data_IF_850139764974
#
_entry.id   IF_850139764974
#
_cell.length_a   1.000
_cell.length_b   1.000
_cell.length_c   1.000
_cell.angle_alpha   90.00
_cell.angle_beta   90.00
_cell.angle_gamma   90.00
#
_symmetry.space_group_name_H-M   'P 1'
#
loop_
_entity.id
_entity.type
_entity.pdbx_description
1 polymer ?
#
# COMPACT_ATOMS: atom_id res chain seq x y z
N UNK A 1 -14.19 -9.49 16.31
CA UNK A 1 -13.52 -9.77 17.50
C UNK A 1 -13.68 -10.79 17.94
N UNK A 2 -12.47 -11.21 18.05
CA UNK A 2 -12.82 -12.70 18.93
C UNK A 2 -12.16 -12.27 20.24
N UNK A 3 -13.08 -13.25 21.33
CA UNK A 3 -12.33 -13.31 22.86
C UNK A 3 -10.66 -13.74 22.77
N UNK A 4 -10.08 -13.61 23.66
CA UNK A 4 -8.54 -14.25 23.72
C UNK A 4 -8.86 -15.41 24.15
N UNK A 5 -8.14 -16.45 23.58
CA UNK A 5 -7.24 -17.89 23.54
C UNK A 5 -8.20 -18.69 22.61
N UNK A 6 -9.00 -18.26 21.69
CA UNK A 6 -9.79 -18.98 20.79
C UNK A 6 -8.42 -19.07 19.62
N UNK A 7 -8.27 -20.08 19.28
CA UNK A 7 -7.09 -20.05 17.77
C UNK A 7 -7.99 -19.69 16.12
N UNK A 8 -7.52 -19.28 16.04
CA UNK A 8 -8.22 -18.66 14.66
C UNK A 8 -8.01 -19.84 13.54
N UNK A 9 -9.00 -20.48 13.42
CA UNK A 9 -8.55 -21.30 12.33
C UNK A 9 -8.33 -20.40 10.63
N UNK A 10 -7.08 -20.41 9.99
CA UNK A 10 -7.36 -19.96 8.99
C UNK A 10 -8.60 -20.19 7.85
N UNK A 11 -9.27 -19.08 8.00
CA UNK A 11 -10.68 -18.62 7.17
C UNK A 11 -9.93 -18.19 5.43
N UNK A 12 -10.59 -19.34 4.56
CA UNK A 12 -10.11 -18.41 3.23
C UNK A 12 -11.09 -17.58 2.77
N UNK A 13 -10.29 -16.52 2.73
CA UNK A 13 -10.66 -15.22 2.45
C UNK A 13 -11.66 -15.04 0.46
N UNK A 14 -12.26 -16.16 0.65
CA UNK A 14 -12.85 -16.19 -0.89
C UNK A 14 -13.50 -14.84 -1.60
N UNK A 15 -13.62 -13.87 -0.76
CA UNK A 15 -13.65 -12.48 -1.66
C UNK A 15 -13.08 -11.24 -1.09
N UNK A 16 -12.19 -11.89 -0.73
CA UNK A 16 -10.92 -10.46 -0.48
C UNK A 16 -11.01 -10.05 -1.80
N UNK A 17 -11.27 -9.06 -2.71
CA UNK A 17 -10.64 -8.72 -4.10
C UNK A 17 -11.19 -7.07 -3.93
N UNK A 18 -10.68 -6.69 -4.87
CA UNK A 18 -11.86 -5.30 -5.80
C UNK A 18 -12.12 -4.61 -4.62
N UNK A 19 -13.32 -3.70 -4.57
CA UNK A 19 -13.62 -2.75 -3.19
C UNK A 19 -14.32 -3.65 -2.13
N UNK A 20 -13.55 -4.77 -1.80
CA UNK A 20 -13.90 -5.26 -0.61
C UNK A 20 -13.03 -4.44 0.36
N UNK A 21 -13.70 -3.77 1.95
CA UNK A 21 -12.86 -3.32 2.60
C UNK A 21 -11.64 -4.25 3.59
N UNK A 22 -10.56 -3.55 3.49
CA UNK A 22 -9.81 -4.37 4.08
C UNK A 22 -10.00 -4.48 5.76
N UNK A 23 -10.42 -5.39 6.50
CA UNK A 23 -10.46 -5.65 8.22
C UNK A 23 -8.99 -5.21 8.73
N UNK A 24 -7.61 -5.67 8.44
CA UNK A 24 -6.91 -4.93 9.08
C UNK A 24 -6.35 -3.69 8.85
N UNK A 25 -6.97 -3.30 8.02
CA UNK A 25 -6.62 -1.45 7.91
C UNK A 25 -7.96 -1.16 8.55
N UNK A 26 -8.75 -1.47 8.90
CA UNK A 26 -9.93 -1.01 10.18
C UNK A 26 -10.87 -0.30 8.73
N UNK A 27 -10.75 -0.85 7.39
CA UNK A 27 -11.84 -0.22 6.02
C UNK A 27 -11.26 1.48 5.66
N UNK A 28 -9.92 1.45 5.91
CA UNK A 28 -9.27 3.13 5.33
C UNK A 28 -9.21 2.50 4.22
N UNK A 29 -8.77 1.01 3.55
CA UNK A 29 -8.19 0.62 2.30
C UNK A 29 -9.44 -0.47 2.03
N UNK A 30 -9.45 -0.88 0.82
CA UNK A 30 -9.90 -2.17 -0.19
C UNK A 30 -8.50 -2.84 -0.80
N UNK A 31 -8.83 -4.32 -0.77
CA UNK A 31 -8.07 -5.03 -1.18
C UNK A 31 -7.10 -4.72 -2.14
N UNK A 32 -7.96 -4.24 -3.36
CA UNK A 32 -7.31 -3.77 -4.44
C UNK A 32 -6.39 -2.36 -3.81
N UNK A 33 -6.20 -1.92 -3.66
CA UNK A 33 -5.19 -0.82 -3.13
C UNK A 33 -4.09 -1.05 -2.48
N UNK A 34 -3.80 -2.62 -2.03
CA UNK A 34 -2.80 -3.10 -1.09
C UNK A 34 -1.63 -2.55 -2.31
N UNK A 35 -0.57 -2.31 -1.61
CA UNK A 35 0.81 -2.10 -2.19
C UNK A 35 0.05 -1.26 -4.01
N UNK A 36 -0.66 0.07 -3.36
CA UNK A 36 -0.78 0.81 -3.92
C UNK A 36 -1.88 0.31 -4.94
N UNK A 37 -1.42 -0.19 -5.52
CA UNK A 37 -2.67 -1.68 -6.62
C UNK A 37 -2.49 -2.54 -6.56
N UNK A 38 -3.03 -3.70 -6.38
CA UNK A 38 -3.18 -5.40 -6.16
C UNK A 38 -4.65 -5.92 -7.01
N UNK A 39 -4.46 -6.78 -7.85
CA UNK A 39 -5.37 -8.36 -8.45
C UNK A 39 -5.91 -7.76 -9.76
N UNK A 40 -6.57 -7.77 -10.46
CA UNK A 40 -6.84 -8.34 -11.87
C UNK A 40 -6.97 -6.76 -12.42
N UNK A 41 -6.65 -6.51 -13.65
CA UNK A 41 -7.20 -5.07 -14.01
C UNK A 41 -8.21 -5.04 -15.38
N UNK A 42 -9.20 -5.85 -14.50
CA UNK A 42 -10.20 -6.63 -15.35
C UNK A 42 -11.80 -5.62 -15.16
N UNK A 43 -11.53 -4.60 -14.23
CA UNK A 43 -12.74 -3.65 -13.84
C UNK A 43 -12.55 -2.44 -14.54
N UNK A 44 -11.19 -2.07 -14.61
CA UNK A 44 -10.95 -0.55 -14.77
C UNK A 44 -10.29 -0.45 -16.13
N UNK A 45 -10.57 0.84 -17.32
CA UNK A 45 -9.94 1.18 -18.65
C UNK A 45 -8.80 1.77 -18.11
N UNK A 46 -8.01 2.00 -18.43
CA UNK A 46 -6.30 2.24 -18.03
C UNK A 46 -6.16 2.99 -18.92
N UNK A 47 -5.99 4.14 -18.63
CA UNK A 47 -5.44 5.72 -20.00
C UNK A 47 -4.61 5.89 -19.10
N UNK A 48 -3.07 5.95 -19.97
CA UNK A 48 -1.67 6.31 -19.90
C UNK A 48 -1.74 8.02 -20.29
N UNK A 49 -1.81 9.32 -19.40
CA UNK A 49 -2.35 10.50 -19.47
C UNK A 49 -0.40 11.22 -20.35
N UNK A 50 0.24 10.25 -19.93
CA UNK A 50 1.80 10.76 -20.56
C UNK A 50 2.47 10.99 -19.14
N UNK A 51 3.87 11.59 -19.40
CA UNK A 51 4.72 11.87 -17.93
C UNK A 51 5.27 13.35 -17.58
N UNK A 52 5.47 13.54 -16.50
CA UNK A 52 5.75 14.73 -16.10
C UNK A 52 6.78 14.78 -14.86
N UNK A 53 7.04 15.83 -14.67
CA UNK A 53 8.03 16.23 -13.52
C UNK A 53 7.23 16.66 -12.17
N UNK A 54 7.20 15.85 -11.07
CA UNK A 54 6.79 15.84 -10.04
C UNK A 54 7.94 15.41 -8.33
N UNK A 55 7.43 16.43 -7.60
CA UNK A 55 7.75 16.15 -6.11
C UNK A 55 7.10 14.57 -6.17
N UNK A 56 7.88 13.79 -5.50
CA UNK A 56 7.31 12.23 -4.94
C UNK A 56 8.20 11.77 -3.80
N UNK A 57 7.49 11.11 -2.83
CA UNK A 57 7.69 10.80 -1.88
C UNK A 57 8.76 9.35 -2.35
N UNK A 58 10.14 9.47 -1.52
CA UNK A 58 11.03 8.65 -2.05
C UNK A 58 12.44 8.91 -0.97
N UNK A 59 13.32 7.77 -0.91
CA UNK A 59 14.89 7.95 -0.09
C UNK A 59 14.22 7.99 1.43
N UNK A 60 13.13 6.95 2.02
CA UNK A 60 12.72 6.77 3.16
C UNK A 60 13.00 6.27 4.02
N UNK A 61 14.69 6.30 4.14
CA UNK A 61 14.94 5.69 5.28
C UNK A 61 15.34 6.32 6.98
N UNK A 62 14.92 8.13 6.71
CA UNK A 62 14.98 8.13 7.99
C UNK A 62 13.10 7.71 8.77
N UNK A 63 12.20 7.12 8.03
CA UNK A 63 10.89 6.17 8.57
C UNK A 63 11.51 5.43 9.14
N UNK A 64 12.39 4.63 8.81
CA UNK A 64 13.14 3.14 9.04
C UNK A 64 14.23 3.06 10.15
N UNK A 65 14.31 4.27 10.65
CA UNK A 65 15.53 4.71 12.03
C UNK A 65 14.90 3.64 13.16
N UNK A 66 16.09 2.80 13.41
CA UNK A 66 15.32 2.05 14.74
C UNK A 66 15.27 2.13 15.75
N UNK A 67 15.46 3.95 16.34
CA UNK A 67 15.45 4.38 17.46
C UNK A 67 14.29 5.27 17.25
N UNK A 68 13.67 5.48 16.32
CA UNK A 68 12.27 5.85 16.30
C UNK A 68 11.06 5.21 17.14
N UNK A 69 10.12 5.95 17.82
CA UNK A 69 9.03 5.91 18.77
C UNK A 69 8.01 5.99 17.55
N UNK A 70 6.98 4.86 17.66
CA UNK A 70 5.48 5.41 17.26
C UNK A 70 4.97 7.05 17.37
N UNK A 71 5.76 7.45 18.30
CA UNK A 71 5.04 8.73 18.89
C UNK A 71 5.72 10.07 17.99
N UNK A 72 6.67 9.86 17.97
CA UNK A 72 7.77 10.79 16.63
C UNK A 72 7.88 10.48 15.17
N UNK A 73 6.96 9.60 14.67
CA UNK A 73 6.51 9.43 13.84
C UNK A 73 5.26 9.63 12.83
N UNK A 74 4.60 8.70 13.88
CA UNK A 74 2.67 9.48 13.71
C UNK A 74 2.27 10.39 14.04
N UNK A 75 1.89 11.13 13.40
CA UNK A 75 0.94 12.63 14.22
C UNK A 75 -0.35 12.08 13.95
N UNK A 76 -1.30 13.10 14.13
CA UNK A 76 -2.83 13.00 14.21
C UNK A 76 -3.73 12.99 12.97
N UNK A 77 -2.86 13.80 12.42
CA UNK A 77 -2.89 13.63 10.32
C UNK A 77 -2.52 12.97 9.60
N UNK A 78 -1.03 12.90 9.15
CA UNK A 78 0.33 12.56 8.64
C UNK A 78 1.09 11.96 9.71
N UNK A 79 2.00 11.37 9.04
CA UNK A 79 3.67 11.52 9.58
C UNK A 79 4.57 12.53 9.62
N UNK A 80 5.67 12.70 10.48
CA UNK A 80 5.99 13.76 11.02
C UNK A 80 7.08 14.22 10.00
N UNK A 81 6.88 15.22 9.13
CA UNK A 81 7.07 15.77 7.89
C UNK A 81 8.88 15.79 7.62
N UNK A 82 9.44 15.78 9.23
CA UNK A 82 10.58 16.26 8.89
C UNK A 82 11.47 14.65 8.38
N UNK A 83 10.91 13.69 8.73
CA UNK A 83 11.39 12.24 8.42
C UNK A 83 10.91 11.73 7.10
N UNK A 84 10.01 12.25 6.53
CA UNK A 84 9.23 12.34 4.98
C UNK A 84 10.83 13.02 4.35
N UNK A 85 10.85 12.18 2.76
CA UNK A 85 11.59 12.90 2.11
C UNK A 85 10.73 12.82 0.37
N UNK A 86 11.20 14.19 -0.03
CA UNK A 86 10.39 14.10 -1.33
C UNK A 86 11.42 14.69 -2.41
N UNK A 87 11.48 13.75 -3.43
CA UNK A 87 12.60 14.03 -4.31
C UNK A 87 11.68 14.79 -5.61
N UNK A 88 12.23 15.28 -6.84
CA UNK A 88 11.69 15.99 -7.82
C UNK A 88 12.26 14.71 -9.11
N UNK A 89 10.84 13.69 -9.39
CA UNK A 89 11.32 12.62 -10.34
C UNK A 89 10.24 13.20 -11.56
N UNK A 90 10.64 11.93 -13.29
CA UNK A 90 10.04 11.77 -13.42
C UNK A 90 8.53 10.80 -13.41
N UNK A 91 7.44 10.88 -13.32
CA UNK A 91 6.72 10.07 -13.58
C UNK A 91 5.52 9.65 -14.48
N UNK A 92 4.86 8.96 -14.87
CA UNK A 92 4.26 8.32 -15.24
C UNK A 92 3.00 8.49 -15.16
N UNK A 93 2.04 9.10 -15.29
CA UNK A 93 0.18 9.52 -14.73
C UNK A 93 -0.65 8.63 -15.66
N UNK A 94 -0.94 7.79 -15.03
CA UNK A 94 -1.88 6.46 -15.57
C UNK A 94 -3.54 7.02 -14.62
N UNK A 95 -4.69 7.37 -15.56
CA UNK A 95 -5.69 7.00 -15.48
C UNK A 95 -6.63 5.59 -15.31
N UNK A 96 -7.61 5.62 -14.53
CA UNK A 96 -8.28 4.20 -14.29
C UNK A 96 -9.53 4.54 -14.10
N UNK A 97 -10.64 4.24 -15.06
CA UNK A 97 -11.98 4.75 -15.22
C UNK A 97 -12.56 3.16 -15.45
N UNK A 98 -13.39 3.31 -14.23
CA UNK A 98 -14.47 1.60 -14.06
C UNK A 98 -14.50 1.66 -15.29
N UNK A 99 -14.95 0.23 -15.63
CA UNK A 99 -15.81 -0.09 -16.58
C UNK A 99 -17.16 0.02 -16.88
N UNK A 100 -18.19 -0.07 -17.63
CA UNK A 100 -19.49 0.76 -17.75
C UNK A 100 -20.34 -0.91 -16.89
N UNK A 101 -21.11 -0.99 -16.35
CA UNK A 101 -21.71 -1.82 -15.67
C UNK A 101 -21.26 -2.63 -14.28
N UNK A 102 -20.65 -2.04 -14.13
CA UNK A 102 -19.28 -2.87 -12.21
C UNK A 102 -19.66 -1.65 -11.75
N UNK A 103 -19.33 -2.25 -10.20
CA UNK A 103 -19.68 -1.58 -9.28
C UNK A 103 -18.35 -1.33 -8.31
N UNK A 104 -17.60 -0.09 -7.79
CA UNK A 104 -16.26 0.03 -7.17
C UNK A 104 -16.83 1.44 -6.47
N UNK A 105 -16.54 1.05 -4.94
CA UNK A 105 -16.38 2.52 -4.38
C UNK A 105 -15.57 3.55 -4.84
N UNK A 106 -14.59 3.23 -5.67
CA UNK A 106 -13.53 4.27 -6.42
C UNK A 106 -13.70 4.66 -7.43
N UNK A 107 -14.57 4.71 -8.82
CA UNK A 107 -14.76 4.38 -9.90
C UNK A 107 -13.94 5.03 -10.81
N UNK A 108 -13.37 6.12 -10.26
CA UNK A 108 -12.25 6.62 -11.18
C UNK A 108 -10.91 6.77 -10.02
N UNK A 109 -9.55 6.52 -10.77
CA UNK A 109 -8.05 6.68 -9.93
C UNK A 109 -7.61 7.19 -10.88
N UNK A 110 -6.17 7.97 -10.04
CA UNK A 110 -5.12 8.38 -10.79
C UNK A 110 -3.62 7.59 -10.17
N UNK A 111 -3.23 7.23 -10.95
CA UNK A 111 -1.86 6.67 -10.33
C UNK A 111 -0.33 7.56 -11.15
N UNK A 112 0.35 7.35 -10.02
CA UNK A 112 2.15 8.09 -10.17
C UNK A 112 2.74 6.80 -9.99
N UNK A 113 3.30 7.00 -11.55
CA UNK A 113 4.45 5.70 -11.26
C UNK A 113 5.73 6.21 -11.38
N UNK A 114 6.52 6.17 -10.67
CA UNK A 114 7.95 6.22 -11.19
C UNK A 114 8.53 6.15 -12.13
N UNK A 115 8.85 6.98 -13.50
CA UNK A 115 9.71 6.35 -14.38
C UNK A 115 10.59 5.19 -14.78
N UNK A 116 11.70 4.98 -13.42
CA UNK A 116 12.90 4.08 -13.88
C UNK A 116 12.23 2.75 -13.28
N UNK A 117 11.69 3.01 -12.06
CA UNK A 117 11.54 1.76 -11.30
C UNK A 117 10.08 1.45 -11.10
N UNK A 118 9.18 2.15 -11.88
CA UNK A 118 7.55 1.25 -12.50
C UNK A 118 6.78 1.36 -10.73
N UNK A 119 7.13 1.95 -9.69
CA UNK A 119 6.56 2.25 -8.49
C UNK A 119 5.35 2.80 -8.41
N UNK A 120 4.64 2.41 -8.01
CA UNK A 120 3.47 3.43 -7.52
C UNK A 120 3.39 4.00 -6.63
N UNK A 121 3.79 5.91 -6.65
CA UNK A 121 4.43 6.52 -5.40
C UNK A 121 3.40 6.90 -4.86
N UNK A 122 2.29 7.69 -5.78
CA UNK A 122 1.05 8.60 -5.56
C UNK A 122 0.28 7.61 -5.81
N UNK A 123 -1.26 7.51 -5.48
CA UNK A 123 -2.54 7.61 -5.84
C UNK A 123 -3.65 8.10 -5.10
N UNK A 124 -4.24 8.65 -6.25
CA UNK A 124 -5.58 9.27 -5.91
C UNK A 124 -7.35 8.26 -6.09
N UNK A 125 -7.72 8.73 -5.22
CA UNK A 125 -9.01 7.61 -5.80
C UNK A 125 -10.21 8.83 -5.17
N UNK A 126 -11.13 8.89 -6.43
CA UNK A 126 -12.22 9.53 -6.06
C UNK A 126 -13.64 8.68 -6.16
N UNK A 127 -14.13 9.13 -5.09
CA UNK A 127 -15.57 8.74 -5.05
C UNK A 127 -16.73 8.69 -6.26
N UNK A 128 -17.65 8.15 -5.83
CA UNK A 128 -18.55 8.36 -7.08
C UNK A 128 -19.54 9.88 -6.95
N UNK A 129 -18.97 10.45 -6.32
CA UNK A 129 -19.28 11.90 -6.36
C UNK A 129 -18.68 12.95 -7.00
N UNK A 130 -17.43 12.41 -7.32
CA UNK A 130 -15.86 13.44 -8.50
C UNK A 130 -15.40 13.47 -7.15
N UNK A 131 -15.44 13.11 -6.06
CA UNK A 131 -14.57 14.05 -5.38
C UNK A 131 -13.64 13.48 -4.78
N UNK A 132 -12.56 13.61 -4.39
CA UNK A 132 -11.25 13.28 -4.15
C UNK A 132 -11.19 12.53 -2.66
N UNK A 133 -11.53 11.12 -2.63
CA UNK A 133 -11.96 10.24 -1.51
C UNK A 133 -10.73 9.74 -0.77
N UNK A 134 -9.92 9.24 -1.20
CA UNK A 134 -8.77 8.56 -0.40
C UNK A 134 -7.74 9.31 -1.41
N UNK A 135 -6.51 9.72 -0.76
CA UNK A 135 -5.00 9.80 -1.45
C UNK A 135 -4.13 8.44 -0.77
N UNK A 136 -3.35 7.82 -1.61
CA UNK A 136 -2.16 7.49 -0.84
C UNK A 136 -1.17 7.54 -1.28
N UNK A 137 0.05 7.46 -0.87
CA UNK A 137 1.33 7.62 -1.31
C UNK A 137 2.08 6.04 -0.38
N UNK A 138 3.50 6.02 -1.26
CA UNK A 138 4.40 5.39 -0.86
C UNK A 138 5.61 5.84 -0.62
N UNK A 139 6.42 5.72 0.65
CA UNK A 139 7.78 6.04 0.75
C UNK A 139 8.73 4.86 0.54
N UNK A 140 9.25 4.82 -0.28
CA UNK A 140 9.83 3.93 -0.94
C UNK A 140 12.05 3.66 -0.45
N UNK A 141 12.13 2.65 -0.58
CA UNK A 141 13.81 2.66 0.02
C UNK A 141 14.53 1.71 -1.26
N UNK A 142 15.75 1.78 -1.60
CA UNK A 142 16.30 1.17 -2.59
C UNK A 142 16.99 0.00 -1.79
N UNK A 143 16.62 -1.17 -1.47
CA UNK A 143 17.44 -2.53 -1.33
C UNK A 143 19.00 -2.01 -1.87
N UNK A 144 20.20 -2.64 -0.63
CA UNK A 144 21.65 -2.55 -1.03
C UNK A 144 21.66 -4.11 -1.75
N UNK A 145 21.06 -4.89 -1.28
CA UNK A 145 21.61 -6.50 -1.11
C UNK A 145 20.59 -7.03 -2.69
N UNK A 146 19.82 -6.37 -3.22
CA UNK A 146 19.27 -6.92 -4.55
C UNK A 146 18.97 -5.49 -5.53
N UNK A 147 18.95 -5.44 -6.81
CA UNK A 147 18.28 -4.05 -7.14
C UNK A 147 16.73 -4.28 -7.47
N UNK A 148 16.44 -3.92 -6.66
CA UNK A 148 14.91 -3.52 -6.22
C UNK A 148 14.51 -2.20 -5.31
N UNK A 149 13.99 -1.38 -5.84
CA UNK A 149 13.05 -0.74 -4.78
C UNK A 149 11.62 -1.17 -4.62
N UNK A 150 11.38 -1.20 -3.09
CA UNK A 150 10.39 -1.71 -2.34
C UNK A 150 9.87 -0.49 -1.43
N UNK A 151 8.26 -0.20 -1.18
CA UNK A 151 8.12 0.13 0.17
C UNK A 151 8.35 -0.35 1.43
N UNK A 152 9.11 1.35 1.87
CA UNK A 152 9.26 1.11 3.41
C UNK A 152 8.24 1.34 4.10
N UNK A 153 7.55 2.50 4.09
CA UNK A 153 6.53 3.00 4.19
C UNK A 153 5.14 2.69 3.22
N UNK A 154 4.13 2.74 3.06
CA UNK A 154 2.35 3.08 2.48
C UNK A 154 1.51 4.07 3.29
N UNK A 155 1.38 4.87 3.04
CA UNK A 155 -0.10 6.27 4.07
C UNK A 155 -1.00 5.95 2.66
N UNK A 156 -2.20 5.92 3.53
CA UNK A 156 -4.09 6.01 3.26
C UNK A 156 -4.55 6.88 3.70
N UNK A 157 -4.50 7.93 3.00
CA UNK A 157 -5.52 9.00 3.69
C UNK A 157 -6.74 9.23 3.38
N UNK A 158 -7.50 9.06 4.54
CA UNK A 158 -9.36 8.64 4.31
C UNK A 158 -9.53 10.71 4.50
N UNK A 159 -9.64 11.28 3.61
CA UNK A 159 -9.89 12.95 2.90
C UNK A 159 -11.81 12.81 3.45
N UNK A 160 -12.67 12.14 4.05
CA UNK A 160 -13.79 12.11 3.94
C UNK A 160 -13.62 12.03 6.21
N UNK A 161 -12.90 11.36 6.40
CA UNK A 161 -12.64 11.02 7.59
C UNK A 161 -12.07 11.36 8.82
N UNK A 162 -11.03 12.14 7.65
CA UNK A 162 -9.94 13.00 8.47
C UNK A 162 -8.57 11.91 9.08
N UNK A 163 -8.79 10.35 8.76
CA UNK A 163 -8.17 9.52 9.39
C UNK A 163 -6.96 9.28 8.33
N UNK A 164 -5.95 8.24 9.02
CA UNK A 164 -5.26 7.92 7.94
C UNK A 164 -4.47 7.03 8.49
N UNK A 165 -3.92 6.21 7.92
CA UNK A 165 -3.51 4.15 7.66
C UNK A 165 -1.92 4.42 7.17
N UNK A 166 -1.13 4.12 8.30
CA UNK A 166 0.05 3.90 8.09
C UNK A 166 0.65 2.35 8.14
N UNK A 167 0.90 1.35 6.96
CA UNK A 167 1.69 0.18 6.77
C UNK A 167 3.14 0.32 6.30
N UNK A 168 3.47 -0.83 6.63
CA UNK A 168 5.18 -1.19 6.07
C UNK A 168 6.39 -1.46 7.31
N UNK A 169 7.39 -1.63 7.23
CA UNK A 169 8.40 -1.63 7.95
C UNK A 169 8.53 -1.42 9.29
N UNK A 170 8.49 -1.44 10.22
CA UNK A 170 8.84 -0.71 11.77
C UNK A 170 10.50 -1.15 11.45
N UNK A 171 11.17 0.07 12.12
CA UNK A 171 12.58 0.20 11.98
C UNK A 171 13.03 -0.92 13.21
N UNK A 172 12.47 -1.74 14.00
CA UNK A 172 12.85 -2.07 15.01
C UNK A 172 12.69 -3.93 14.40
N UNK A 173 12.12 -4.36 13.13
CA UNK A 173 11.98 -5.24 12.68
C UNK A 173 13.58 -5.82 11.44
N UNK A 174 13.46 -6.58 11.58
CA UNK A 174 14.69 -7.83 10.79
C UNK A 174 14.67 -7.25 8.72
N UNK A 175 15.60 -6.84 8.55
CA UNK A 175 15.31 -6.13 7.31
C UNK A 175 14.72 -7.81 6.48
N UNK A 176 13.81 -7.44 4.89
CA UNK A 176 13.57 -8.45 4.50
C UNK A 176 14.78 -9.25 4.19
N UNK A 177 14.74 -11.25 4.07
CA UNK A 177 15.83 -12.01 3.14
C UNK A 177 15.22 -11.96 2.26
N UNK A 178 16.48 -11.51 1.40
CA UNK A 178 16.26 -11.88 -0.24
C UNK A 178 16.70 -13.44 -0.69
N UNK A 179 17.71 -14.43 -0.22
CA UNK A 179 18.04 -15.54 -0.08
C UNK A 179 17.49 -16.82 0.47
N UNK A 180 16.35 -16.34 0.87
CA UNK A 180 15.56 -18.38 1.66
C UNK A 180 14.84 -18.63 0.59
N UNK A 181 15.41 -20.06 0.73
CA UNK A 181 14.77 -20.90 -0.55
C UNK A 181 13.18 -21.24 -0.26
N UNK A 182 12.56 -20.58 -1.01
CA UNK A 182 11.00 -21.13 -0.75
C UNK A 182 10.84 -22.19 -1.74
N UNK A 183 10.07 -22.92 -1.01
CA UNK A 183 9.50 -24.42 -1.90
C UNK A 183 8.05 -24.30 -2.08
N UNK A 184 8.05 -25.13 -3.21
CA UNK A 184 5.72 -24.84 -3.01
C UNK A 184 5.30 -25.21 -1.55
N UNK A 185 5.49 -26.07 -0.97
CA UNK A 185 5.09 -26.35 -0.27
C UNK A 185 4.64 -25.48 1.03
N UNK A 186 5.85 -24.40 0.76
CA UNK A 186 5.60 -23.29 1.87
C UNK A 186 3.94 -22.63 1.67
N UNK A 187 3.53 -22.83 0.71
CA UNK A 187 2.96 -21.55 0.01
C UNK A 187 1.17 -22.92 -0.03
N UNK A 188 0.91 -23.80 0.40
CA UNK A 188 -0.09 -24.62 0.81
C UNK A 188 -1.30 -24.23 2.35
N UNK A 189 -1.74 -24.23 2.25
CA UNK A 189 -3.51 -23.94 3.20
C UNK A 189 -2.66 -24.72 4.79
N UNK A 190 -2.03 -25.60 4.34
CA UNK A 190 -1.41 -26.50 5.64
C UNK A 190 -0.11 -25.62 6.20
N UNK A 191 -0.08 -25.01 5.74
CA UNK A 191 2.00 -23.93 6.17
C UNK A 191 1.13 -22.78 6.93
N UNK A 192 0.02 -22.87 6.79
CA UNK A 192 -0.43 -21.30 7.52
C UNK A 192 -1.24 -21.83 9.22
N UNK A 193 -0.84 -23.00 9.15
CA UNK A 193 -1.11 -23.56 10.41
C UNK A 193 -0.18 -23.38 11.49
N UNK A 194 -0.18 -22.86 12.75
CA UNK A 194 0.90 -22.35 13.27
C UNK A 194 1.74 -23.62 13.99
N UNK A 195 2.85 -24.08 13.44
CA UNK A 195 3.63 -25.22 14.18
C UNK A 195 3.82 -25.24 15.39
N UNK A 196 3.20 -26.39 16.64
CA UNK A 196 3.40 -26.09 18.06
C UNK A 196 4.65 -26.13 18.35
N UNK A 197 5.03 -25.39 19.08
CA UNK A 197 6.38 -25.21 19.78
C UNK A 197 5.88 -26.49 20.87
#
# INVERSE_FOLDING_TARGET
YKQPGEKALPVRATDFAYDTPDPAAGGLRTADMQDMFSGLLDRFSFELLGRREMYVPYNAWRLLAPDLTPEEVFWSAHPNPTLTRYELHRVWVVEATLKRGLRHAFPRRVYYLDEDSWQILMAEHYGPDGELARYAEVHPIVHPQVPVLLPAREMTYDLTSGRYLAVGLDGSEKPPGFDRPLKPEDFTPEALVPKRR
#
